data_IF_347310420244
#
_entry.id   IF_347310420244
#
_cell.length_a   1.000
_cell.length_b   1.000
_cell.length_c   1.000
_cell.angle_alpha   90.00
_cell.angle_beta   90.00
_cell.angle_gamma   90.00
#
_symmetry.space_group_name_H-M   'P 1'
#
loop_
_entity.id
_entity.type
_entity.pdbx_description
1 polymer ?
#
# COMPACT_ATOMS: atom_id res chain seq x y z
N UNK A 1 2.57 -10.76 -13.82
CA UNK A 1 0.88 -11.58 -12.53
C UNK A 1 0.30 -10.82 -13.37
N UNK A 2 -0.61 -11.94 -13.09
CA UNK A 2 -2.22 -11.54 -13.44
C UNK A 2 -3.08 -10.54 -12.56
N UNK A 3 -3.63 -9.61 -13.41
CA UNK A 3 -4.70 -8.55 -13.22
C UNK A 3 -5.18 -8.72 -12.42
N UNK A 4 -5.21 -8.03 -10.97
CA UNK A 4 -6.49 -8.12 -10.23
C UNK A 4 -8.36 -7.88 -10.65
N UNK A 5 -9.01 -8.90 -10.46
CA UNK A 5 -10.32 -8.97 -10.80
C UNK A 5 -10.82 -7.44 -10.52
N UNK A 6 -11.35 -6.94 -11.53
CA UNK A 6 -11.79 -5.03 -11.46
C UNK A 6 -12.99 -5.05 -12.20
N UNK A 7 -14.71 -4.61 -11.49
CA UNK A 7 -15.62 -4.63 -12.25
C UNK A 7 -15.42 -3.60 -12.95
N UNK A 8 -16.26 -3.59 -13.85
CA UNK A 8 -16.55 -2.07 -15.19
C UNK A 8 -16.91 -0.56 -14.63
N UNK A 9 -17.67 -0.71 -13.54
CA UNK A 9 -17.93 0.53 -12.39
C UNK A 9 -16.58 0.75 -12.10
N UNK A 10 -15.59 -0.15 -11.49
CA UNK A 10 -14.27 0.00 -10.69
C UNK A 10 -13.40 0.47 -11.78
N UNK A 11 -13.04 -0.43 -13.31
CA UNK A 11 -12.60 0.30 -14.27
C UNK A 11 -12.90 1.84 -14.73
N UNK A 12 -14.01 2.36 -14.84
CA UNK A 12 -14.69 3.32 -15.19
C UNK A 12 -14.26 4.44 -14.33
N UNK A 13 -14.02 4.01 -12.90
CA UNK A 13 -13.85 5.04 -11.81
C UNK A 13 -11.97 5.28 -11.86
N UNK A 14 -11.33 4.17 -11.91
CA UNK A 14 -9.69 4.11 -12.73
C UNK A 14 -9.92 5.25 -13.81
N UNK A 15 -10.57 4.97 -14.83
CA UNK A 15 -10.12 6.27 -16.09
C UNK A 15 -10.77 7.76 -15.73
N UNK A 16 -12.02 7.43 -14.92
CA UNK A 16 -12.33 9.46 -14.76
C UNK A 16 -10.90 9.68 -13.58
N UNK A 17 -10.72 9.17 -12.60
CA UNK A 17 -9.37 9.12 -12.10
C UNK A 17 -8.07 9.71 -12.56
N UNK A 18 -7.98 8.77 -14.06
CA UNK A 18 -6.57 8.88 -14.58
C UNK A 18 -7.44 10.61 -15.03
N UNK A 19 -7.85 10.37 -15.59
CA UNK A 19 -8.95 11.92 -16.87
C UNK A 19 -8.47 13.33 -15.90
N UNK A 20 -8.66 13.21 -14.73
CA UNK A 20 -9.26 14.38 -13.64
C UNK A 20 -7.53 14.62 -12.45
N UNK A 21 -6.75 13.71 -13.16
CA UNK A 21 -5.71 13.71 -12.25
C UNK A 21 -4.47 14.83 -12.34
N UNK A 22 -4.64 15.60 -13.46
CA UNK A 22 -3.67 16.76 -13.72
C UNK A 22 -4.51 17.68 -12.91
N UNK A 23 -5.81 18.10 -12.52
CA UNK A 23 -6.22 19.39 -11.83
C UNK A 23 -6.58 18.86 -10.76
N UNK A 24 -6.17 17.83 -9.87
CA UNK A 24 -6.65 17.08 -8.80
C UNK A 24 -5.51 17.06 -7.86
N UNK A 25 -4.38 17.02 -8.37
CA UNK A 25 -3.24 16.45 -8.22
C UNK A 25 -2.66 18.00 -7.13
N UNK A 26 -2.24 17.90 -5.82
CA UNK A 26 -1.71 18.91 -5.15
C UNK A 26 -0.38 19.39 -5.66
N UNK A 27 -0.12 20.91 -6.15
CA UNK A 27 1.12 21.27 -6.70
C UNK A 27 2.36 20.64 -6.17
N UNK A 28 2.91 20.09 -5.66
CA UNK A 28 3.70 19.76 -5.15
C UNK A 28 3.97 17.76 -5.79
N UNK A 29 3.12 17.28 -6.02
CA UNK A 29 3.19 15.95 -6.54
C UNK A 29 2.96 16.05 -8.19
N UNK A 30 2.71 17.14 -8.96
CA UNK A 30 2.09 17.17 -9.98
C UNK A 30 2.64 17.11 -11.29
N UNK A 31 3.75 17.99 -11.47
CA UNK A 31 4.53 18.26 -13.37
C UNK A 31 5.16 16.27 -13.63
N UNK A 32 5.54 15.62 -13.16
CA UNK A 32 6.05 14.60 -13.71
C UNK A 32 4.94 13.26 -13.45
N UNK A 33 4.52 13.15 -12.60
CA UNK A 33 3.27 12.31 -12.42
C UNK A 33 1.90 12.67 -13.40
N UNK A 34 1.86 14.13 -13.73
CA UNK A 34 0.65 14.14 -14.55
C UNK A 34 1.14 13.62 -15.86
N UNK A 35 2.16 14.25 -16.25
CA UNK A 35 2.83 14.07 -17.48
C UNK A 35 2.65 12.41 -17.88
N UNK A 36 3.47 11.26 -16.36
CA UNK A 36 3.17 9.96 -16.97
C UNK A 36 1.89 9.33 -16.81
N UNK A 37 1.12 10.02 -15.95
CA UNK A 37 -0.19 9.20 -16.58
C UNK A 37 -1.09 9.51 -17.39
N UNK A 38 -1.06 10.90 -17.75
CA UNK A 38 -1.47 10.76 -19.32
C UNK A 38 -0.91 9.83 -20.42
N UNK A 39 0.51 9.45 -20.21
CA UNK A 39 1.46 8.79 -21.14
C UNK A 39 0.84 7.40 -21.51
N UNK A 40 0.90 6.91 -20.06
CA UNK A 40 0.65 5.85 -19.48
C UNK A 40 -0.66 5.15 -19.31
N UNK A 41 -1.77 5.85 -18.88
CA UNK A 41 -3.37 5.54 -19.12
C UNK A 41 -3.25 4.92 -17.47
N UNK A 42 -2.50 5.30 -16.30
CA UNK A 42 -2.66 4.37 -15.28
C UNK A 42 -2.78 5.60 -14.09
N UNK A 43 -3.79 5.45 -13.17
CA UNK A 43 -3.75 5.98 -12.14
C UNK A 43 -2.37 6.32 -10.55
N UNK A 44 -2.17 6.44 -10.35
CA UNK A 44 -0.99 6.49 -9.16
C UNK A 44 -1.59 6.50 -7.79
N UNK A 45 -1.31 5.31 -7.88
CA UNK A 45 -1.39 4.74 -6.22
C UNK A 45 -0.79 4.77 -4.98
N UNK A 46 0.60 4.45 -5.45
CA UNK A 46 1.71 4.68 -4.11
C UNK A 46 2.82 5.33 -4.75
N UNK A 47 3.39 6.22 -4.12
CA UNK A 47 4.76 6.75 -4.58
C UNK A 47 5.46 6.80 -3.31
N UNK A 48 6.36 5.65 -3.82
CA UNK A 48 7.69 5.80 -3.49
C UNK A 48 8.75 6.30 -3.54
N UNK A 49 10.08 6.47 -3.02
CA UNK A 49 11.17 7.23 -3.35
C UNK A 49 11.72 7.17 -4.61
N UNK A 50 11.84 6.45 -5.68
CA UNK A 50 12.46 6.48 -6.95
C UNK A 50 11.46 5.73 -7.53
N UNK A 51 10.79 5.32 -7.66
CA UNK A 51 9.20 5.08 -8.12
C UNK A 51 7.77 5.01 -7.68
N UNK A 52 6.88 4.98 -8.90
CA UNK A 52 5.50 4.98 -8.82
C UNK A 52 4.98 3.96 -9.19
N UNK A 53 4.21 3.64 -7.93
CA UNK A 53 3.21 2.36 -8.28
C UNK A 53 1.73 2.86 -8.87
N UNK A 54 1.37 2.60 -10.37
CA UNK A 54 -0.10 2.84 -10.69
C UNK A 54 -0.33 1.87 -10.36
N UNK A 55 -2.30 1.85 -11.32
CA UNK A 55 -3.25 1.15 -11.37
C UNK A 55 -4.20 1.29 -12.67
N UNK A 56 -3.56 0.42 -13.55
CA UNK A 56 -4.31 0.52 -14.85
C UNK A 56 -6.19 -0.09 -14.59
N UNK A 57 -7.11 0.67 -15.51
CA UNK A 57 -8.17 0.29 -15.96
C UNK A 57 -8.95 -1.23 -15.59
N UNK A 58 -7.30 -2.16 -16.21
CA UNK A 58 -7.88 -3.69 -16.78
C UNK A 58 -7.22 -4.44 -15.34
N UNK A 59 -6.91 -3.67 -13.98
CA UNK A 59 -7.25 -4.20 -13.06
C UNK A 59 -5.26 -4.38 -13.00
N UNK A 60 -4.17 -3.79 -13.35
CA UNK A 60 -2.92 -4.05 -13.47
C UNK A 60 -2.44 -3.11 -12.55
N UNK A 61 -0.87 -4.22 -11.96
CA UNK A 61 0.06 -2.63 -11.07
C UNK A 61 0.98 -3.08 -11.98
N UNK A 62 1.04 -1.71 -12.56
CA UNK A 62 2.92 -1.47 -13.50
C UNK A 62 3.36 -0.23 -12.15
N UNK A 63 4.21 0.34 -13.32
CA UNK A 63 5.62 1.17 -11.95
C UNK A 63 6.18 2.16 -13.11
N UNK A 64 6.35 3.38 -13.33
CA UNK A 64 7.37 3.90 -13.34
C UNK A 64 8.80 4.47 -12.30
N UNK A 65 9.66 4.75 -13.33
CA UNK A 65 10.94 5.10 -12.43
C UNK A 65 10.30 7.01 -12.39
N UNK A 66 10.60 6.81 -11.05
CA UNK A 66 10.94 8.71 -11.11
C UNK A 66 11.66 9.55 -11.17
N UNK A 67 13.13 8.75 -11.11
CA UNK A 67 14.51 8.78 -11.33
C UNK A 67 15.39 8.62 -12.59
N UNK A 68 14.48 8.11 -13.53
CA UNK A 68 14.89 7.43 -14.63
C UNK A 68 16.58 6.49 -14.48
N UNK A 69 15.78 5.52 -13.44
CA UNK A 69 16.44 4.36 -13.03
C UNK A 69 16.17 3.34 -14.27
N UNK A 70 14.62 3.64 -14.64
CA UNK A 70 14.70 2.60 -15.97
C UNK A 70 13.37 3.37 -17.08
N UNK A 71 13.17 3.04 -18.09
CA UNK A 71 12.42 3.66 -19.27
C UNK A 71 11.11 2.96 -19.16
N UNK A 72 9.95 3.63 -19.38
CA UNK A 72 8.52 2.97 -19.61
C UNK A 72 7.66 2.39 -18.27
N UNK A 73 6.84 1.42 -18.79
CA UNK A 73 6.40 0.47 -17.78
C UNK A 73 6.64 -0.12 -17.07
N UNK A 74 6.83 -1.23 -16.07
CA UNK A 74 7.12 -2.34 -15.70
C UNK A 74 6.26 -2.95 -14.63
N UNK A 75 5.84 -4.26 -14.97
CA UNK A 75 5.10 -4.57 -13.76
C UNK A 75 5.26 -4.77 -12.54
N UNK A 76 4.49 -4.49 -11.46
CA UNK A 76 4.70 -4.81 -10.16
C UNK A 76 4.82 -6.47 -9.84
N UNK A 77 6.30 -6.99 -9.49
CA UNK A 77 6.36 -8.00 -9.42
C UNK A 77 6.08 -8.93 -7.99
N UNK A 78 6.59 -7.66 -7.24
CA UNK A 78 6.31 -8.48 -5.63
C UNK A 78 4.92 -7.85 -5.33
N UNK A 79 4.83 -9.03 -4.69
CA UNK A 79 3.65 -9.13 -4.02
C UNK A 79 3.49 -8.13 -2.58
N UNK A 80 4.91 -7.87 -1.94
CA UNK A 80 4.53 -6.91 -1.14
C UNK A 80 4.32 -5.27 -1.22
N UNK A 81 4.69 -5.00 -2.30
CA UNK A 81 4.32 -3.60 -3.00
C UNK A 81 3.05 -3.53 -3.83
N UNK A 82 2.40 -4.88 -4.38
CA UNK A 82 0.88 -4.26 -4.66
C UNK A 82 0.10 -4.73 -3.64
N UNK A 83 0.54 -5.07 -2.53
CA UNK A 83 -0.57 -4.82 -0.96
C UNK A 83 0.22 -3.61 -0.38
N UNK A 84 0.74 -2.84 -0.68
CA UNK A 84 1.57 -1.64 -0.32
C UNK A 84 0.17 -0.74 -0.60
N UNK A 85 0.36 -0.91 -2.14
CA UNK A 85 -0.33 0.11 -3.10
C UNK A 85 -1.74 -0.17 -3.06
N UNK A 86 -2.45 -1.74 -3.00
CA UNK A 86 -3.67 -1.44 -2.29
C UNK A 86 -4.34 -0.72 -1.34
N UNK A 87 -3.51 -1.40 -0.31
CA UNK A 87 -3.46 -0.13 0.97
C UNK A 87 -3.68 1.64 0.72
N UNK A 88 -2.79 1.83 -0.04
CA UNK A 88 -2.36 3.32 -0.05
C UNK A 88 -3.62 3.91 -1.04
N UNK A 89 -4.02 2.66 -2.15
CA UNK A 89 -5.18 3.31 -3.23
C UNK A 89 -6.48 3.42 -2.31
N UNK A 90 -6.39 2.27 -1.49
CA UNK A 90 -8.27 2.33 -0.21
C UNK A 90 -8.39 3.70 0.27
N UNK A 91 -7.12 3.97 1.00
CA UNK A 91 -6.63 5.38 1.59
C UNK A 91 -7.65 6.65 0.67
N UNK A 92 -6.58 6.99 -0.34
CA UNK A 92 -6.95 7.79 -1.65
C UNK A 92 -7.75 7.47 -2.45
N UNK A 93 -8.74 6.79 -2.65
CA UNK A 93 -9.39 6.65 -3.70
C UNK A 93 -10.48 5.15 -2.48
N UNK A 94 -11.51 5.67 -1.80
CA UNK A 94 -12.29 4.95 -1.23
C UNK A 94 -12.59 3.64 -1.68
N UNK A 95 -13.57 3.76 -3.06
CA UNK A 95 -13.91 2.42 -3.94
C UNK A 95 -12.84 1.45 -4.32
N UNK A 96 -11.74 1.84 -4.16
CA UNK A 96 -10.45 1.17 -4.54
C UNK A 96 -10.53 0.19 -3.02
N UNK A 97 -11.13 0.38 -2.29
CA UNK A 97 -10.72 -0.70 -1.04
C UNK A 97 -11.08 -1.73 -1.45
N UNK A 98 -12.44 -2.11 -2.27
CA UNK A 98 -13.10 -3.01 -2.86
C UNK A 98 -12.19 -4.22 -3.45
N UNK A 99 -10.87 -3.75 -3.88
CA UNK A 99 -9.85 -4.24 -4.70
C UNK A 99 -8.98 -4.82 -3.54
N UNK A 100 -9.00 -4.55 -2.01
CA UNK A 100 -8.23 -5.88 -1.01
C UNK A 100 -8.94 -7.00 -0.95
N UNK A 101 -8.12 -8.04 -1.41
CA UNK A 101 -8.82 -9.37 -1.20
C UNK A 101 -9.01 -9.91 0.08
N UNK A 102 -10.10 -10.52 0.73
CA UNK A 102 -10.56 -10.49 1.83
C UNK A 102 -9.14 -10.77 2.76
N UNK A 103 -9.68 -10.41 4.08
CA UNK A 103 -8.74 -11.45 4.97
C UNK A 103 -9.07 -12.78 5.25
N UNK A 104 -7.68 -13.11 4.61
CA UNK A 104 -7.45 -15.07 4.91
C UNK A 104 -7.64 -15.24 6.23
N UNK A 105 -8.72 -16.50 6.58
CA UNK A 105 -8.98 -17.10 7.74
C UNK A 105 -7.94 -17.03 8.80
N UNK A 106 -6.55 -17.72 8.25
CA UNK A 106 -5.65 -17.63 9.11
C UNK A 106 -4.58 -16.37 9.16
N UNK A 107 -4.88 -15.72 8.42
CA UNK A 107 -4.33 -14.36 8.52
C UNK A 107 -3.88 -13.57 9.83
N UNK A 108 -3.13 -13.45 10.73
CA UNK A 108 -2.77 -12.78 11.57
C UNK A 108 -2.87 -11.76 11.75
N UNK A 109 -3.97 -10.72 13.21
CA UNK A 109 -3.86 -9.38 13.03
C UNK A 109 -2.51 -8.94 13.14
N UNK A 110 -2.51 -7.31 12.64
CA UNK A 110 -1.01 -7.11 12.95
C UNK A 110 -0.75 -6.55 14.46
N UNK A 111 0.29 -6.68 14.74
CA UNK A 111 0.07 -6.94 16.15
C UNK A 111 1.14 -4.74 16.39
N UNK A 112 1.19 -4.36 15.22
CA UNK A 112 1.24 -2.72 15.38
C UNK A 112 0.39 -1.62 15.59
N UNK A 113 -0.97 -2.47 14.62
CA UNK A 113 -2.18 -1.30 14.87
C UNK A 113 -3.00 -2.66 15.57
N UNK A 114 -3.29 -3.96 15.62
CA UNK A 114 -4.23 -4.62 17.00
C UNK A 114 -5.69 -4.65 15.92
N UNK A 115 -5.28 -4.74 14.30
CA UNK A 115 -6.23 -4.89 13.46
C UNK A 115 -6.93 -3.76 12.67
N UNK A 116 -6.33 -2.11 13.11
CA UNK A 116 -7.51 -1.47 12.91
C UNK A 116 -6.92 -0.40 11.46
N UNK A 117 -5.58 -1.54 11.09
CA UNK A 117 -4.62 -0.70 9.91
C UNK A 117 -3.77 0.89 10.10
N UNK A 118 -4.30 1.30 10.97
CA UNK A 118 -3.84 2.42 11.99
C UNK A 118 -3.00 2.59 12.69
N UNK A 119 -1.92 3.13 12.90
CA UNK A 119 -1.15 3.25 14.53
C UNK A 119 -1.49 4.31 15.33
N UNK A 120 -2.24 4.13 16.48
CA UNK A 120 -2.87 5.21 17.43
C UNK A 120 -1.73 6.58 17.82
N UNK A 121 -1.81 7.51 17.45
CA UNK A 121 -0.80 9.09 17.55
C UNK A 121 0.10 9.04 16.47
N UNK A 122 0.14 8.37 15.16
CA UNK A 122 0.95 8.88 14.67
C UNK A 122 -0.10 9.53 13.53
N UNK A 123 0.41 10.03 12.46
CA UNK A 123 -0.05 11.15 11.43
C UNK A 123 -0.48 9.99 10.55
N UNK A 124 -1.71 10.53 9.85
CA UNK A 124 -2.53 10.28 8.70
C UNK A 124 -1.57 9.20 7.67
N UNK A 125 -0.90 9.99 7.46
CA UNK A 125 0.31 9.74 6.23
C UNK A 125 1.75 8.47 6.37
N UNK A 126 1.20 8.33 7.84
CA UNK A 126 1.98 7.12 8.44
C UNK A 126 1.61 5.80 7.81
N UNK A 127 2.64 4.87 7.50
CA UNK A 127 1.67 3.61 6.55
C UNK A 127 2.12 2.51 8.06
N UNK A 128 1.14 1.96 8.47
CA UNK A 128 1.19 0.65 9.09
C UNK A 128 2.39 -0.29 8.00
N UNK A 129 3.02 -0.99 9.14
CA UNK A 129 3.26 -2.46 8.14
C UNK A 129 2.48 -3.65 7.82
N UNK A 130 1.20 -3.41 8.03
CA UNK A 130 0.29 -4.45 7.36
C UNK A 130 -0.32 -3.78 6.24
N UNK A 131 0.34 -2.70 5.53
CA UNK A 131 0.01 -1.80 4.43
C UNK A 131 -1.27 -1.07 4.51
N UNK A 132 -1.64 -0.92 6.03
CA UNK A 132 -3.05 0.14 6.37
C UNK A 132 -4.57 -1.22 6.32
N UNK A 133 -3.99 -2.83 5.74
CA UNK A 133 -5.29 -3.58 5.99
C UNK A 133 -5.29 -3.98 7.15
N UNK A 134 -4.67 -3.97 8.36
CA UNK A 134 -4.92 -4.65 9.93
C UNK A 134 -4.61 -5.98 10.24
N UNK A 135 -4.05 -6.66 8.96
CA UNK A 135 -3.65 -7.93 9.22
C UNK A 135 -2.37 -8.24 8.17
N UNK A 136 -1.55 -9.52 8.33
CA UNK A 136 -0.27 -9.41 7.66
C UNK A 136 -0.77 -10.77 6.73
N UNK A 137 0.02 -10.34 5.14
CA UNK A 137 0.09 -11.24 3.99
C UNK A 137 1.32 -12.20 4.55
N UNK A 138 1.66 -13.32 5.35
CA UNK A 138 2.22 -14.24 5.76
C UNK A 138 2.66 -15.24 4.56
N UNK A 139 3.61 -15.86 4.12
CA UNK A 139 3.97 -17.07 3.27
C UNK A 139 2.75 -18.15 4.20
N UNK A 140 2.01 -19.04 3.29
CA UNK A 140 1.53 -20.08 3.96
C UNK A 140 2.28 -21.11 5.18
N UNK A 141 3.53 -21.12 4.91
CA UNK A 141 4.52 -21.87 5.41
C UNK A 141 4.90 -21.52 6.87
N UNK A 142 4.57 -19.79 7.04
CA UNK A 142 4.50 -19.48 8.20
C UNK A 142 3.51 -19.38 8.86
N UNK A 143 2.08 -19.46 8.51
CA UNK A 143 1.29 -19.24 8.87
C UNK A 143 1.23 -20.81 10.03
N UNK A 144 1.15 -22.11 9.50
CA UNK A 144 1.33 -22.90 9.85
C UNK A 144 1.83 -23.03 11.74
N UNK A 145 2.43 -22.53 12.01
CA UNK A 145 3.90 -22.86 12.67
C UNK A 145 3.93 -21.41 13.72
N UNK A 146 2.70 -20.73 13.92
CA UNK A 146 2.53 -19.55 14.72
C UNK A 146 1.75 -19.25 16.06
N UNK A 147 1.94 -20.56 17.28
CA UNK A 147 1.29 -20.24 18.17
C UNK A 147 2.45 -19.52 19.23
N UNK A 148 2.49 -18.48 18.98
CA UNK A 148 2.73 -17.75 20.72
C UNK A 148 4.06 -16.91 20.59
N UNK A 149 4.77 -16.68 19.64
CA UNK A 149 5.77 -16.20 19.62
C UNK A 149 5.96 -15.06 19.51
N UNK A 150 5.19 -14.24 18.60
CA UNK A 150 5.08 -12.43 18.61
C UNK A 150 4.43 -11.85 19.53
N UNK A 151 4.23 -12.42 20.98
CA UNK A 151 3.76 -11.89 22.15
C UNK A 151 5.17 -11.08 22.93
N UNK A 152 6.32 -11.98 22.46
CA UNK A 152 7.82 -11.46 23.08
C UNK A 152 8.27 -10.07 22.71
N UNK A 153 7.95 -9.81 21.00
CA UNK A 153 8.48 -8.38 20.58
C UNK A 153 7.73 -7.29 21.05
N UNK A 154 6.56 -7.09 21.52
CA UNK A 154 5.70 -5.93 21.59
C UNK A 154 5.99 -5.78 23.38
N UNK A 155 6.45 -7.01 24.30
CA UNK A 155 6.89 -6.90 25.41
C UNK A 155 8.70 -6.85 25.59
N UNK A 156 9.61 -6.32 24.35
CA UNK A 156 11.03 -5.91 24.79
C UNK A 156 11.19 -4.61 24.99
N UNK A 157 10.17 -3.70 23.70
CA UNK A 157 10.16 -2.22 23.72
C UNK A 157 9.62 -1.41 24.65
N UNK A 158 9.21 -2.17 25.42
CA UNK A 158 7.89 -1.60 26.63
C UNK A 158 9.53 -1.82 27.82
N UNK A 159 10.32 -2.40 28.02
CA UNK A 159 11.01 -2.65 28.91
C UNK A 159 12.72 -1.65 28.65
N UNK A 160 12.56 -1.25 28.01
CA UNK A 160 13.78 -0.55 27.28
C UNK A 160 13.98 0.68 28.11
N UNK A 161 12.85 1.39 28.47
CA UNK A 161 13.50 3.29 28.79
C UNK A 161 12.78 2.85 30.78
N UNK A 162 13.45 2.57 31.52
CA UNK A 162 13.15 2.60 32.82
C UNK A 162 15.03 2.07 33.52
N UNK A 163 15.76 3.14 33.21
CA UNK A 163 16.82 3.42 33.74
C UNK A 163 17.88 4.09 33.02
N UNK A 164 17.22 5.57 33.78
CA UNK A 164 18.44 6.78 34.17
C UNK A 164 17.81 8.10 34.74
N UNK A 165 17.58 7.29 35.99
CA UNK A 165 17.37 8.61 37.08
C UNK A 165 18.77 8.60 37.73
N UNK A 166 19.37 9.62 38.26
CA UNK A 166 20.76 9.63 38.74
C UNK A 166 20.95 9.45 40.14
N UNK A 167 21.85 9.92 40.92
CA UNK A 167 22.68 11.27 41.00
C UNK A 167 23.61 11.52 39.83
#
# INVERSE_FOLDING_TARGET
MEPVPITAELSQYVRDRIAAFAEEAPARVVTHAAEAVARYGALPVLFDWTATIALTPEGRFVMWSDEGEFEGLRPVEERAWIRAALGDAAKRYPPLAALIPPRPADAPACPHCDGSGRIPGLPENVVCLCAGLGWLDLPRARRAGLPGLLKSWACGLARGRSRREGP
#
